data_IF_133770745189
#
_entry.id   IF_133770745189
#
_cell.length_a   1.000
_cell.length_b   1.000
_cell.length_c   1.000
_cell.angle_alpha   90.00
_cell.angle_beta   90.00
_cell.angle_gamma   90.00
#
_symmetry.space_group_name_H-M   'P 1'
#
loop_
_entity.id
_entity.type
_entity.pdbx_description
1 polymer ?
#
# COMPACT_ATOMS: atom_id res chain seq x y z
N UNK A 1 -0.56 4.60 26.80
CA UNK A 1 -0.97 5.74 26.43
C UNK A 1 -1.71 5.61 25.30
N UNK A 2 -2.95 5.97 25.29
CA UNK A 2 -4.10 5.39 23.79
C UNK A 2 -4.13 6.60 23.21
N UNK A 3 -3.74 6.78 21.83
CA UNK A 3 -4.67 7.36 21.07
C UNK A 3 -5.56 7.80 21.20
N UNK A 4 -6.25 9.34 20.96
CA UNK A 4 -7.40 9.34 21.02
C UNK A 4 -7.86 9.03 19.76
N UNK A 5 -9.15 8.49 19.45
CA UNK A 5 -9.74 8.27 18.25
C UNK A 5 -10.13 9.78 17.78
N UNK A 6 -9.69 10.02 16.09
CA UNK A 6 -10.43 10.78 15.70
C UNK A 6 -11.23 11.33 15.52
N UNK A 7 -12.33 11.77 15.74
CA UNK A 7 -14.05 11.60 15.37
C UNK A 7 -14.38 12.32 14.06
N UNK A 8 -13.21 12.47 13.44
CA UNK A 8 -13.06 12.81 11.84
C UNK A 8 -12.52 11.53 10.94
N UNK A 9 -12.23 10.68 11.63
CA UNK A 9 -11.97 8.91 10.59
C UNK A 9 -13.20 8.52 10.49
N UNK A 10 -13.61 8.26 8.96
CA UNK A 10 -14.53 7.12 9.13
C UNK A 10 -14.31 6.08 8.99
N UNK A 11 -14.48 5.11 10.08
CA UNK A 11 -13.94 4.09 10.04
C UNK A 11 -14.92 3.34 9.86
N UNK A 12 -14.13 2.56 8.72
CA UNK A 12 -14.71 1.46 7.45
C UNK A 12 -15.25 0.13 8.41
N UNK A 13 -16.44 -0.17 8.02
CA UNK A 13 -17.02 -1.82 9.13
C UNK A 13 -16.43 -2.68 8.04
N UNK A 14 -16.20 -3.48 8.39
CA UNK A 14 -15.61 -5.34 8.51
C UNK A 14 -16.75 -6.55 7.96
N UNK A 15 -16.60 -7.35 7.40
CA UNK A 15 -16.97 -8.35 6.50
C UNK A 15 -17.96 -8.88 7.74
N UNK A 16 -17.44 -9.24 9.01
CA UNK A 16 -18.61 -10.01 10.45
C UNK A 16 -19.88 -8.88 10.53
N UNK A 17 -19.00 -7.72 10.43
CA UNK A 17 -19.71 -5.87 11.29
C UNK A 17 -21.20 -6.03 9.85
N UNK A 18 -20.73 -6.18 8.83
CA UNK A 18 -21.84 -6.34 7.57
C UNK A 18 -22.71 -7.12 8.37
N UNK A 19 -22.22 -8.56 8.31
CA UNK A 19 -22.85 -9.53 8.91
C UNK A 19 -23.87 -9.53 9.58
N UNK A 20 -23.42 -9.20 10.86
CA UNK A 20 -24.06 -8.83 12.06
C UNK A 20 -25.58 -8.02 11.78
N UNK A 21 -25.42 -6.85 10.84
CA UNK A 21 -26.13 -5.51 10.69
C UNK A 21 -26.85 -6.50 10.02
N UNK A 22 -26.84 -7.36 8.54
CA UNK A 22 -28.02 -8.00 7.65
C UNK A 22 -28.77 -9.10 8.92
N UNK A 23 -27.90 -9.53 9.92
CA UNK A 23 -28.61 -10.76 10.83
C UNK A 23 -29.73 -9.88 11.67
N UNK A 24 -29.32 -9.02 11.90
CA UNK A 24 -29.91 -8.32 12.69
C UNK A 24 -31.57 -7.69 12.33
N UNK A 25 -31.61 -7.22 10.69
CA UNK A 25 -32.54 -6.77 9.68
C UNK A 25 -33.01 -7.85 9.52
N UNK A 26 -32.78 -9.06 9.58
CA UNK A 26 -33.54 -10.34 9.13
C UNK A 26 -34.01 -10.60 9.93
N UNK A 27 -33.44 -10.54 11.64
CA UNK A 27 -34.30 -11.23 13.05
C UNK A 27 -35.84 -10.00 13.14
N UNK A 28 -35.35 -8.93 12.85
CA UNK A 28 -36.28 -7.93 12.97
C UNK A 28 -36.67 -6.88 11.75
N UNK A 29 -37.34 -7.29 11.12
CA UNK A 29 -38.25 -7.08 9.71
C UNK A 29 -38.31 -5.59 9.73
N UNK A 30 -39.38 -5.22 11.04
CA UNK A 30 -39.95 -3.80 10.91
C UNK A 30 -38.89 -2.91 11.45
N UNK A 31 -37.58 -3.39 11.91
CA UNK A 31 -36.76 -2.08 12.12
C UNK A 31 -36.15 -1.19 11.37
N UNK A 32 -36.24 0.07 11.64
CA UNK A 32 -35.77 1.10 10.66
C UNK A 32 -34.13 1.19 10.37
N UNK A 33 -33.59 1.87 9.07
CA UNK A 33 -32.40 2.19 9.70
C UNK A 33 -31.58 3.12 10.19
N UNK A 34 -32.28 4.15 11.06
CA UNK A 34 -32.24 4.93 11.92
C UNK A 34 -31.80 3.80 13.11
N UNK A 35 -32.89 2.90 13.37
CA UNK A 35 -33.14 2.12 14.73
C UNK A 35 -31.66 1.26 14.77
N UNK A 36 -31.36 0.87 13.42
CA UNK A 36 -30.45 -0.31 13.31
C UNK A 36 -28.79 0.74 13.28
N UNK A 37 -29.01 1.64 13.06
CA UNK A 37 -27.48 2.78 13.33
C UNK A 37 -27.82 2.76 14.53
N UNK A 38 -28.45 3.04 15.44
CA UNK A 38 -28.57 3.07 16.86
C UNK A 38 -27.80 1.67 17.22
N UNK A 39 -28.40 0.71 17.21
CA UNK A 39 -28.15 -0.56 17.23
C UNK A 39 -26.34 -1.23 17.06
N UNK A 40 -26.00 -0.32 16.12
CA UNK A 40 -24.97 -0.67 15.51
C UNK A 40 -23.92 0.16 16.42
N UNK A 41 -24.25 0.73 16.90
CA UNK A 41 -23.87 2.35 17.39
C UNK A 41 -22.99 1.78 18.74
N UNK A 42 -24.44 0.95 19.49
CA UNK A 42 -24.69 0.33 21.12
C UNK A 42 -23.65 -0.57 20.98
N UNK A 43 -23.37 -1.52 19.66
CA UNK A 43 -22.70 -2.83 19.77
C UNK A 43 -21.25 -2.52 19.11
N UNK A 44 -20.84 -1.77 19.08
CA UNK A 44 -19.49 -1.42 18.19
C UNK A 44 -18.45 -0.06 18.43
N UNK A 45 -19.78 0.40 19.39
CA UNK A 45 -19.17 1.99 19.84
C UNK A 45 -18.73 2.52 18.84
N UNK A 46 -18.90 2.48 17.74
CA UNK A 46 -18.98 3.93 16.63
C UNK A 46 -20.44 3.83 15.86
N UNK A 47 -20.44 5.09 15.35
CA UNK A 47 -21.49 5.11 14.29
C UNK A 47 -21.31 5.04 12.62
N UNK A 48 -22.49 4.98 11.91
CA UNK A 48 -22.59 4.53 10.91
C UNK A 48 -23.35 4.79 10.09
N UNK A 49 -23.16 5.85 8.30
CA UNK A 49 -24.33 5.96 7.88
C UNK A 49 -24.88 5.60 7.32
N UNK A 50 -26.29 6.19 7.11
CA UNK A 50 -27.50 5.83 6.31
C UNK A 50 -26.74 4.94 5.22
N UNK A 51 -26.21 5.75 3.96
CA UNK A 51 -25.62 5.00 3.00
C UNK A 51 -24.89 3.62 3.33
N UNK A 52 -24.48 3.71 4.56
CA UNK A 52 -23.39 2.24 4.48
C UNK A 52 -24.40 1.40 4.90
N UNK A 53 -25.25 1.46 5.94
CA UNK A 53 -26.92 0.28 6.23
C UNK A 53 -27.53 0.42 4.75
N UNK A 54 -27.88 0.96 4.04
CA UNK A 54 -28.35 0.63 2.38
C UNK A 54 -27.73 -0.46 1.96
N UNK A 55 -26.11 0.09 1.65
CA UNK A 55 -25.45 -0.62 0.70
C UNK A 55 -25.71 -2.10 1.43
N UNK A 56 -25.31 -1.96 2.42
CA UNK A 56 -24.93 -3.58 3.01
C UNK A 56 -26.78 -4.42 3.05
N UNK A 57 -27.74 -3.48 3.30
CA UNK A 57 -29.13 -4.37 3.25
C UNK A 57 -29.58 -5.04 1.82
N UNK A 58 -28.55 -3.96 0.62
CA UNK A 58 -29.36 -4.54 -0.71
C UNK A 58 -27.81 -5.62 -1.14
N UNK A 59 -27.09 -6.20 -0.48
CA UNK A 59 -26.64 -7.07 -0.42
C UNK A 59 -26.65 -8.47 0.57
N UNK A 60 -27.78 -8.49 1.16
CA UNK A 60 -27.89 -9.19 2.48
C UNK A 60 -28.20 -10.25 2.08
N UNK A 61 -28.42 -10.77 1.06
CA UNK A 61 -28.68 -12.28 0.64
C UNK A 61 -27.17 -13.25 0.24
N UNK A 62 -26.52 -12.02 -0.20
CA UNK A 62 -25.09 -12.59 -0.53
C UNK A 62 -24.16 -12.78 0.46
N UNK A 63 -24.26 -11.50 1.63
CA UNK A 63 -23.49 -11.26 2.77
C UNK A 63 -23.97 -12.93 3.80
N UNK A 64 -25.18 -12.94 3.72
CA UNK A 64 -25.82 -14.50 4.79
C UNK A 64 -25.36 -15.54 4.15
N UNK A 65 -25.63 -15.76 2.94
CA UNK A 65 -25.34 -17.11 2.34
C UNK A 65 -24.06 -17.25 2.45
N UNK A 66 -22.87 -16.51 2.07
CA UNK A 66 -21.36 -16.47 2.77
C UNK A 66 -21.07 -16.64 3.56
N UNK A 67 -21.91 -16.35 4.42
CA UNK A 67 -21.38 -16.44 6.12
C UNK A 67 -20.48 -15.90 6.24
N UNK A 68 -19.53 -16.09 7.84
CA UNK A 68 -18.74 -14.85 8.35
C UNK A 68 -16.95 -15.50 7.76
N UNK A 69 -17.41 -16.32 6.90
CA UNK A 69 -16.31 -16.89 5.98
C UNK A 69 -16.53 -17.34 4.89
N UNK A 70 -16.38 -15.63 4.06
CA UNK A 70 -16.46 -15.71 2.54
C UNK A 70 -15.56 -15.99 1.72
N UNK A 71 -15.09 -16.83 0.82
CA UNK A 71 -13.64 -17.25 0.27
C UNK A 71 -13.14 -15.76 -0.14
N UNK A 72 -12.32 -15.31 -0.19
CA UNK A 72 -11.30 -14.10 -0.14
C UNK A 72 -11.78 -12.94 0.77
N UNK A 73 -12.35 -13.01 1.39
CA UNK A 73 -12.99 -11.79 2.19
C UNK A 73 -12.84 -12.16 4.33
N UNK A 74 -11.60 -11.45 4.50
CA UNK A 74 -11.36 -11.64 6.03
C UNK A 74 -12.53 -11.16 6.47
N UNK A 75 -12.97 -11.70 8.23
CA UNK A 75 -14.15 -11.73 8.87
C UNK A 75 -13.75 -9.87 9.00
N UNK A 76 -12.73 -9.50 9.82
CA UNK A 76 -12.31 -8.63 10.77
C UNK A 76 -11.69 -8.02 9.74
N UNK A 77 -11.39 -8.22 8.85
CA UNK A 77 -10.26 -6.67 8.18
C UNK A 77 -11.28 -5.74 7.29
N UNK A 78 -11.15 -4.59 7.55
CA UNK A 78 -11.90 -3.53 6.36
C UNK A 78 -11.34 -3.81 5.09
N UNK A 79 -12.03 -3.73 4.33
CA UNK A 79 -11.74 -3.90 2.61
C UNK A 79 -10.60 -2.45 2.38
N UNK A 80 -9.24 -3.05 2.30
CA UNK A 80 -8.44 -1.79 1.65
C UNK A 80 -9.12 -1.46 0.33
N UNK A 81 -8.82 0.22 -0.13
CA UNK A 81 -8.93 0.09 -1.37
C UNK A 81 -7.99 0.10 -2.15
N UNK A 82 -8.31 -0.59 -3.15
CA UNK A 82 -6.67 -1.26 -4.10
C UNK A 82 -6.46 0.67 -4.42
N UNK A 83 -5.06 0.27 -4.42
CA UNK A 83 -4.21 1.59 -4.96
C UNK A 83 -4.34 1.98 -6.78
N UNK A 84 -4.69 2.99 -7.36
CA UNK A 84 -4.97 3.59 -8.24
C UNK A 84 -3.77 3.17 -9.26
N UNK A 85 -2.97 3.08 -8.95
CA UNK A 85 -1.59 2.84 -9.47
C UNK A 85 -0.94 2.32 -9.12
N UNK A 86 -0.75 0.95 -8.87
CA UNK A 86 0.34 -0.06 -8.24
C UNK A 86 1.53 -0.36 -9.38
N UNK A 87 1.76 -0.05 -10.07
CA UNK A 87 2.53 -0.26 -11.29
C UNK A 87 3.80 0.93 -10.81
N UNK A 88 3.07 2.03 -10.76
CA UNK A 88 3.62 3.28 -10.54
C UNK A 88 4.19 3.44 -9.04
N UNK A 89 3.86 3.04 -7.90
CA UNK A 89 4.14 2.66 -6.36
C UNK A 89 4.93 1.77 -6.57
N UNK A 90 5.04 0.55 -7.46
CA UNK A 90 6.19 -0.34 -7.56
C UNK A 90 7.33 0.39 -8.07
N UNK A 91 7.15 1.29 -9.03
CA UNK A 91 8.24 1.86 -9.62
C UNK A 91 9.45 2.79 -8.55
N UNK A 92 8.72 3.50 -7.98
CA UNK A 92 9.00 4.55 -6.69
C UNK A 92 9.25 3.47 -5.70
N UNK A 93 9.09 1.96 -5.32
CA UNK A 93 9.58 1.81 -4.12
C UNK A 93 11.00 1.07 -4.28
N UNK A 94 11.22 0.08 -6.02
CA UNK A 94 12.35 -0.36 -6.41
C UNK A 94 12.98 1.00 -6.49
N UNK A 95 12.88 2.20 -7.03
CA UNK A 95 13.93 3.39 -7.02
C UNK A 95 14.26 3.75 -5.53
N UNK A 96 13.32 3.62 -4.32
CA UNK A 96 13.76 4.29 -2.98
C UNK A 96 14.57 2.83 -2.57
N UNK A 97 14.68 1.25 -3.16
CA UNK A 97 15.56 0.71 -2.67
C UNK A 97 16.62 0.89 -3.31
N UNK A 98 16.95 0.50 -4.68
CA UNK A 98 18.02 1.11 -5.21
C UNK A 98 18.93 2.76 -4.76
N UNK A 99 18.66 3.58 -3.86
CA UNK A 99 18.51 4.70 -3.33
C UNK A 99 19.81 4.24 -2.25
N UNK A 100 18.94 2.81 -1.46
CA UNK A 100 19.25 2.53 -0.18
C UNK A 100 20.22 1.77 -0.38
N UNK A 101 20.39 1.06 -1.46
CA UNK A 101 21.30 0.04 -1.59
C UNK A 101 22.85 1.09 -1.59
N UNK A 102 22.57 1.91 -2.91
CA UNK A 102 23.52 3.06 -3.31
C UNK A 102 24.70 3.41 -1.88
N UNK A 103 23.81 4.29 -1.23
CA UNK A 103 24.16 4.29 0.13
C UNK A 103 24.77 3.69 1.04
N UNK A 104 24.40 2.35 1.27
CA UNK A 104 25.26 1.21 1.87
C UNK A 104 26.51 0.97 1.52
N UNK A 105 26.41 1.06 -0.35
CA UNK A 105 27.70 0.65 -0.57
C UNK A 105 29.06 1.99 -0.53
N UNK A 106 28.16 2.65 -0.71
CA UNK A 106 29.51 4.23 -0.74
C UNK A 106 29.88 3.90 0.74
N UNK A 107 28.73 4.13 1.81
CA UNK A 107 29.32 3.75 3.57
C UNK A 107 30.53 2.99 3.61
N UNK A 108 30.31 1.35 2.80
CA UNK A 108 31.35 0.17 2.82
C UNK A 108 32.35 0.76 2.38
N UNK A 109 32.52 1.27 1.30
CA UNK A 109 33.40 2.00 0.36
C UNK A 109 34.07 2.61 1.47
N UNK A 110 33.79 3.65 2.00
CA UNK A 110 34.59 5.01 3.05
C UNK A 110 35.06 4.59 4.13
N UNK A 111 34.32 3.53 4.61
CA UNK A 111 34.82 2.71 5.68
C UNK A 111 35.96 1.76 5.61
N UNK A 112 36.11 1.29 4.28
CA UNK A 112 37.54 0.60 3.72
C UNK A 112 38.41 1.52 3.50
N UNK A 113 38.04 2.35 2.76
CA UNK A 113 39.34 3.72 2.76
C UNK A 113 39.71 4.22 4.16
N UNK A 114 38.88 4.25 4.77
CA UNK A 114 39.34 5.05 6.12
C UNK A 114 40.02 3.76 6.65
N UNK A 115 39.39 2.44 7.01
CA UNK A 115 40.22 1.79 7.45
C UNK A 115 42.11 1.34 6.25
N UNK A 116 42.15 1.41 5.32
CA UNK A 116 43.15 1.30 4.81
C UNK A 116 44.48 2.68 5.25
N UNK A 117 43.63 3.71 5.38
CA UNK A 117 44.56 5.21 5.40
C UNK A 117 44.96 4.89 7.04
N UNK A 118 44.13 4.29 8.14
CA UNK A 118 44.43 4.27 9.79
C UNK A 118 45.91 2.96 9.38
N UNK A 119 45.62 2.02 8.51
CA UNK A 119 46.85 1.40 8.79
C UNK A 119 47.92 1.79 8.05
N UNK A 120 48.29 3.19 7.06
CA UNK A 120 49.50 3.57 7.05
C UNK A 120 49.83 4.69 7.68
N UNK A 121 49.30 5.34 8.71
CA UNK A 121 49.72 6.49 9.07
C UNK A 121 50.61 5.71 10.60
N UNK A 122 51.51 5.92 10.84
CA UNK A 122 52.30 6.12 12.19
C UNK A 122 51.95 7.44 13.10
N UNK A 123 51.26 7.47 13.84
CA UNK A 123 51.07 8.02 14.84
C UNK A 123 49.93 7.94 15.96
N UNK A 124 49.57 8.11 17.15
CA UNK A 124 48.43 7.72 17.97
C UNK A 124 47.71 8.73 18.40
N UNK A 125 46.82 8.68 18.17
CA UNK A 125 46.00 9.36 19.28
C UNK A 125 44.47 8.93 19.23
N UNK A 126 43.36 8.60 20.04
CA UNK A 126 42.38 8.77 20.64
C UNK A 126 41.06 9.61 20.24
N UNK A 127 41.30 9.28 18.72
CA UNK A 127 39.99 9.73 18.09
C UNK A 127 39.25 9.17 17.71
N UNK A 128 38.86 7.53 17.59
CA UNK A 128 38.28 6.96 16.70
C UNK A 128 36.93 6.62 17.44
N UNK A 129 36.45 7.35 18.49
CA UNK A 129 34.98 7.25 19.17
C UNK A 129 34.30 8.10 19.14
N UNK A 130 34.51 9.18 18.15
CA UNK A 130 33.65 10.65 18.10
C UNK A 130 33.20 10.70 16.82
N UNK A 131 33.83 9.69 15.59
CA UNK A 131 33.53 9.71 14.20
C UNK A 131 33.07 8.76 13.59
N UNK A 132 32.65 7.42 14.48
CA UNK A 132 31.36 6.55 14.02
C UNK A 132 30.14 7.00 14.26
N UNK A 133 29.84 8.43 15.13
CA UNK A 133 28.61 8.83 15.78
C UNK A 133 28.27 9.98 14.16
N UNK A 134 28.68 10.08 13.09
CA UNK A 134 28.67 11.21 12.35
C UNK A 134 27.77 10.39 11.03
N UNK A 135 28.11 8.41 10.92
CA UNK A 135 27.54 8.22 10.32
C UNK A 135 25.75 7.30 9.95
N UNK A 136 25.30 7.47 11.18
CA UNK A 136 23.70 7.35 11.52
C UNK A 136 22.39 8.25 10.81
N UNK A 137 23.52 9.32 9.95
CA UNK A 137 22.36 10.42 9.86
C UNK A 137 22.28 10.06 8.34
N UNK A 138 22.74 9.26 7.43
CA UNK A 138 22.15 8.76 6.00
C UNK A 138 20.94 8.88 5.99
N UNK A 139 20.39 9.98 5.65
CA UNK A 139 18.75 10.66 5.91
C UNK A 139 17.83 9.74 4.91
N UNK A 140 17.06 8.76 5.37
CA UNK A 140 16.09 8.54 4.57
C UNK A 140 15.75 9.29 3.69
N UNK A 141 15.82 8.99 1.97
CA UNK A 141 15.23 9.72 0.89
C UNK A 141 14.19 10.51 1.71
N UNK A 142 14.26 12.24 1.82
CA UNK A 142 13.62 12.75 2.37
C UNK A 142 12.19 12.85 1.64
N UNK A 143 11.85 13.48 2.33
CA UNK A 143 10.23 13.56 1.94
C UNK A 143 9.63 14.28 0.60
N UNK A 144 10.49 15.43 0.54
CA UNK A 144 10.64 15.66 -0.74
C UNK A 144 11.01 15.45 -2.05
N UNK A 145 11.83 14.73 -1.89
CA UNK A 145 13.11 13.87 -2.57
C UNK A 145 11.74 13.24 -2.96
N UNK A 146 11.09 12.31 -2.84
CA UNK A 146 10.60 11.14 -2.41
C UNK A 146 9.31 11.40 -3.63
N UNK A 147 8.88 12.89 -3.25
CA UNK A 147 7.78 13.56 -3.96
C UNK A 147 7.98 14.20 -5.14
N UNK A 148 9.35 14.69 -5.53
CA UNK A 148 9.59 14.68 -6.87
C UNK A 148 9.68 13.90 -7.64
N UNK A 149 10.43 12.77 -7.06
CA UNK A 149 10.90 11.71 -7.81
C UNK A 149 9.19 10.54 -8.16
N UNK A 150 8.39 10.64 -7.20
CA UNK A 150 7.31 10.25 -7.44
C UNK A 150 6.26 10.83 -8.66
N UNK A 151 6.44 12.11 -8.82
CA UNK A 151 6.05 13.28 -10.17
C UNK A 151 6.81 12.76 -11.48
N UNK A 152 8.08 12.45 -11.50
CA UNK A 152 8.93 12.29 -12.66
C UNK A 152 8.40 11.14 -12.71
N UNK A 153 8.51 10.03 -12.45
CA UNK A 153 8.02 8.56 -12.34
C UNK A 153 6.82 8.41 -12.91
N UNK A 154 5.52 9.11 -12.34
CA UNK A 154 4.41 9.40 -12.73
C UNK A 154 4.44 10.13 -14.38
N UNK A 155 4.86 11.20 -14.67
CA UNK A 155 5.17 11.98 -16.06
C UNK A 155 5.84 10.92 -16.91
N UNK A 156 6.95 10.40 -16.68
CA UNK A 156 7.57 9.19 -17.59
C UNK A 156 6.55 7.84 -18.43
N UNK A 157 5.16 7.63 -17.09
CA UNK A 157 4.71 6.64 -17.31
C UNK A 157 3.34 7.12 -18.03
N UNK A 158 3.18 8.52 -18.05
CA UNK A 158 1.88 9.29 -18.80
C UNK A 158 0.93 9.22 -17.96
N UNK A 159 0.91 9.24 -16.69
CA UNK A 159 0.38 9.04 -15.66
C UNK A 159 -0.26 10.35 -15.00
N UNK A 160 -1.48 11.13 -15.42
CA UNK A 160 -1.70 12.11 -14.78
C UNK A 160 -2.97 12.50 -14.08
N UNK A 161 -3.52 11.50 -13.88
CA UNK A 161 -4.38 11.48 -12.63
C UNK A 161 -4.27 11.06 -11.07
N UNK A 162 -2.93 11.48 -10.77
CA UNK A 162 -2.60 11.24 -9.62
C UNK A 162 -2.07 12.75 -8.68
N UNK A 163 -2.37 12.90 -7.53
CA UNK A 163 -2.11 14.11 -6.88
C UNK A 163 -0.97 13.30 -5.45
N UNK A 164 0.37 14.03 -6.20
CA UNK A 164 1.70 13.48 -4.78
C UNK A 164 1.51 14.59 -4.00
N UNK A 165 0.71 14.09 -2.85
CA UNK A 165 0.65 15.59 -1.35
C UNK A 165 1.28 14.29 -0.76
N UNK A 166 1.21 15.39 1.23
CA UNK A 166 1.91 14.70 2.29
C UNK A 166 0.67 13.33 2.70
N UNK A 167 -0.48 13.73 1.97
CA UNK A 167 -1.32 12.31 2.26
C UNK A 167 -1.26 11.39 1.97
N UNK A 168 -0.73 11.54 0.23
CA UNK A 168 -0.61 10.20 -0.23
C UNK A 168 1.20 9.68 0.18
N UNK A 169 2.06 10.62 0.71
CA UNK A 169 3.37 10.01 0.74
C UNK A 169 2.86 9.01 2.39
N UNK A 170 2.31 9.73 2.99
CA UNK A 170 2.10 9.02 4.39
C UNK A 170 1.24 7.65 4.17
N UNK A 171 0.51 7.72 3.42
CA UNK A 171 -0.11 6.05 2.57
C UNK A 171 0.58 4.82 2.48
N UNK A 172 1.77 5.93 1.49
CA UNK A 172 2.38 5.33 0.40
C UNK A 172 3.22 4.27 1.56
N UNK A 173 4.15 5.29 2.34
CA UNK A 173 5.23 4.94 3.20
C UNK A 173 4.65 3.63 4.24
N UNK A 174 2.81 4.20 4.76
CA UNK A 174 2.86 2.91 5.68
C UNK A 174 2.49 1.76 4.76
N UNK A 175 2.49 1.63 3.24
CA UNK A 175 1.76 0.22 2.44
C UNK A 175 3.52 -0.33 2.39
N UNK A 176 4.81 0.62 1.87
CA UNK A 176 5.78 -0.21 1.68
C UNK A 176 6.31 -0.28 2.70
N UNK A 177 5.79 0.08 4.05
CA UNK A 177 6.34 -0.65 4.88
C UNK A 177 6.10 -1.96 5.43
N UNK A 178 5.15 -2.66 4.64
CA UNK A 178 4.74 -4.28 4.83
C UNK A 178 5.26 -4.55 3.58
N UNK A 179 6.48 -4.40 2.88
CA UNK A 179 6.81 -4.61 1.08
C UNK A 179 5.60 -4.19 0.19
N UNK A 180 6.08 -4.37 -0.50
CA UNK A 180 5.13 -3.70 -2.30
C UNK A 180 4.09 -4.68 -2.22
N UNK A 181 2.70 -3.87 -2.76
CA UNK A 181 1.70 -4.40 -3.00
C UNK A 181 2.32 -5.50 -4.66
N UNK A 182 2.02 -6.97 -3.96
CA UNK A 182 1.99 -7.79 -5.47
C UNK A 182 1.03 -6.86 -6.66
N UNK A 183 1.58 -7.02 -7.95
CA UNK A 183 1.13 -6.19 -8.86
C UNK A 183 -0.26 -7.40 -9.60
N UNK A 184 0.54 -9.27 -8.63
CA UNK A 184 -0.69 -10.19 -9.48
C UNK A 184 -1.65 -10.15 -8.85
N UNK A 185 -1.98 -9.36 -7.22
CA UNK A 185 -2.91 -9.68 -6.79
C UNK A 185 -4.50 -8.89 -6.98
N UNK A 186 -3.78 -8.37 -8.29
CA UNK A 186 -5.54 -6.96 -8.11
C UNK A 186 -6.13 -7.67 -9.65
N UNK A 187 -5.43 -8.56 -10.32
CA UNK A 187 -5.80 -8.54 -11.72
C UNK A 187 -7.03 -10.08 -11.42
N UNK A 188 -6.62 -10.70 -10.41
CA UNK A 188 -7.84 -11.87 -10.32
C UNK A 188 -8.91 -11.62 -9.82
N UNK A 189 -10.01 -10.66 -9.74
CA UNK A 189 -11.37 -9.93 -9.34
C UNK A 189 -11.93 -9.25 -10.27
N UNK A 190 -11.92 -9.64 -11.78
CA UNK A 190 -13.04 -9.00 -12.36
C UNK A 190 -12.50 -10.06 -13.66
N UNK A 191 -13.66 -10.73 -13.87
CA UNK A 191 -14.07 -11.47 -15.02
C UNK A 191 -14.56 -13.22 -15.06
N UNK A 192 -15.97 -13.01 -14.69
CA UNK A 192 -16.16 -14.49 -14.46
C UNK A 192 -17.36 -14.13 -16.04
N UNK A 193 -16.78 -15.92 -16.95
CA UNK A 193 -17.13 -15.41 -18.34
C UNK A 193 -18.75 -16.53 -18.33
N UNK A 194 -19.65 -15.09 -18.95
CA UNK A 194 -20.78 -16.32 -19.52
C UNK A 194 -20.28 -16.46 -20.63
N UNK A 195 -20.78 -18.16 -21.13
CA UNK A 195 -20.52 -18.59 -21.87
C UNK A 195 -21.37 -18.58 -23.56
N UNK A 196 -20.93 -17.83 -24.35
CA UNK A 196 -21.29 -18.50 -25.79
C UNK A 196 -20.11 -17.99 -27.13
N UNK A 197 -20.14 -19.31 -27.09
CA UNK A 197 -19.16 -19.53 -28.83
C UNK A 197 -19.16 -18.18 -30.31
N UNK A 198 -18.52 -18.26 -30.49
CA UNK A 198 -18.04 -18.55 -31.92
C UNK A 198 -16.54 -17.81 -31.97
N UNK A 199 -15.54 -18.38 -32.92
CA UNK A 199 -13.64 -18.21 -32.50
C UNK A 199 -13.82 -17.62 -33.73
N UNK A 200 -12.76 -16.74 -32.73
CA UNK A 200 -11.88 -15.64 -34.37
C UNK A 200 -10.37 -16.00 -33.21
N UNK A 201 -9.76 -16.04 -34.03
CA UNK A 201 -8.08 -16.34 -33.47
C UNK A 201 -7.16 -15.02 -33.79
N UNK A 202 -7.59 -13.84 -32.83
CA UNK A 202 -6.86 -12.95 -33.29
C UNK A 202 -5.92 -12.18 -32.23
N UNK A 203 -4.36 -12.87 -32.56
CA UNK A 203 -3.21 -12.26 -31.46
C UNK A 203 -3.27 -10.88 -31.61
N UNK A 204 -3.01 -10.34 -30.45
CA UNK A 204 -2.99 -9.07 -29.91
C UNK A 204 -1.78 -9.25 -29.07
N UNK A 205 -0.66 -9.04 -29.20
CA UNK A 205 0.49 -8.54 -28.17
C UNK A 205 0.36 -6.77 -28.08
N UNK A 206 -0.19 -7.27 -26.42
CA UNK A 206 -0.47 -5.74 -25.78
C UNK A 206 1.12 -5.32 -25.71
N UNK A 207 1.16 -3.89 -25.80
CA UNK A 207 2.25 -3.65 -25.35
C UNK A 207 2.95 -3.28 -23.96
N UNK A 208 4.08 -3.99 -24.12
CA UNK A 208 4.92 -3.59 -23.02
C UNK A 208 5.44 -2.30 -22.70
N UNK A 209 4.72 -1.64 -21.24
CA UNK A 209 5.00 -0.54 -20.86
C UNK A 209 6.54 -0.70 -21.26
N UNK A 210 7.35 0.98 -21.25
CA UNK A 210 8.66 0.61 -21.56
C UNK A 210 9.25 1.04 -20.01
N UNK A 211 10.13 0.07 -19.92
CA UNK A 211 11.01 -0.11 -18.19
C UNK A 211 11.92 1.03 -18.70
N UNK A 212 11.17 2.54 -17.22
CA UNK A 212 12.24 3.73 -17.34
C UNK A 212 13.79 3.21 -17.53
N UNK A 213 14.27 4.11 -18.28
CA UNK A 213 16.22 3.65 -18.76
C UNK A 213 16.82 3.27 -17.47
N UNK A 214 16.53 4.22 -16.35
CA UNK A 214 17.38 3.74 -15.15
C UNK A 214 17.33 2.62 -14.21
N UNK A 215 16.38 1.48 -14.91
CA UNK A 215 16.28 0.19 -14.34
C UNK A 215 16.89 -1.02 -14.93
N UNK A 216 17.40 -0.52 -16.38
CA UNK A 216 18.13 -1.50 -17.14
C UNK A 216 19.39 -1.48 -16.88
N UNK A 217 19.87 -1.02 -15.40
CA UNK A 217 21.44 -1.00 -15.35
C UNK A 217 22.38 -2.71 -14.56
N UNK A 218 22.21 -3.85 -14.75
CA UNK A 218 22.54 -4.64 -14.53
C UNK A 218 22.15 -5.70 -14.96
N UNK A 219 22.85 -6.04 -16.23
CA UNK A 219 23.58 -7.08 -16.54
C UNK A 219 23.94 -7.07 -18.38
N UNK A 220 25.78 -7.10 -18.21
CA UNK A 220 26.14 -7.67 -19.47
C UNK A 220 27.34 -6.86 -19.70
N UNK A 221 28.54 -7.21 -19.10
CA UNK A 221 29.96 -7.21 -19.29
C UNK A 221 30.55 -8.68 -19.09
N UNK A 222 30.81 -9.09 -20.41
CA UNK A 222 31.52 -10.44 -20.76
C UNK A 222 33.01 -10.31 -21.11
#
# INVERSE_FOLDING_TARGET
MSIPDDPRATKGITHEQRYHLCLKKQECPSMKQSELASWFKEKYNFPISQPTISHSLKRSAEILSGGLFTPGIEATRVRKRPVRHPELEQAIYQWVKSQQQLQGQQQQQRERELLFQCSNGSDGNDELRGYTKSFENAEPVTGPILLQQARRIASEMGIKDTVFCPGWLSRFKARIRHGPISIAANTAQDVSPTSSSKGHRVSSALPEAPIPSWITTVTGST
#
